data_IF_190093308241
#
_entry.id   IF_190093308241
#
_cell.length_a   1.000
_cell.length_b   1.000
_cell.length_c   1.000
_cell.angle_alpha   90.00
_cell.angle_beta   90.00
_cell.angle_gamma   90.00
#
_symmetry.space_group_name_H-M   'P 1'
#
loop_
_entity.id
_entity.type
_entity.pdbx_description
1 polymer ?
#
# COMPACT_ATOMS: atom_id res chain seq x y z
N UNK A 1 29.63 14.01 19.98
CA UNK A 1 30.31 14.70 18.90
C UNK A 1 28.79 15.84 18.57
N UNK A 2 29.74 17.05 18.71
CA UNK A 2 28.70 18.31 18.21
C UNK A 2 28.76 18.74 16.63
N UNK A 3 27.91 18.88 16.01
CA UNK A 3 27.73 19.16 14.92
C UNK A 3 27.06 20.37 14.70
N UNK A 4 27.91 21.51 14.20
CA UNK A 4 27.07 22.64 13.90
C UNK A 4 27.00 22.89 13.09
N UNK A 5 25.38 22.97 12.71
CA UNK A 5 25.01 23.51 11.08
C UNK A 5 24.91 24.66 11.16
N UNK A 6 25.74 25.65 10.25
CA UNK A 6 25.32 26.70 9.63
C UNK A 6 24.42 27.41 8.77
N UNK A 7 23.31 27.78 9.01
CA UNK A 7 22.20 27.96 8.20
C UNK A 7 22.31 29.43 8.24
N UNK A 8 22.62 29.93 6.74
CA UNK A 8 22.53 31.70 6.02
C UNK A 8 21.22 31.28 5.55
N UNK A 9 19.86 31.92 5.72
CA UNK A 9 18.93 32.54 5.09
C UNK A 9 19.82 33.91 4.38
N UNK A 10 20.13 34.06 3.24
CA UNK A 10 19.92 35.13 2.20
C UNK A 10 18.30 35.74 1.78
N UNK A 11 18.43 37.17 1.68
CA UNK A 11 17.19 37.51 1.65
C UNK A 11 16.57 37.52 -0.07
N UNK A 12 16.55 36.54 -0.27
CA UNK A 12 15.85 36.11 -1.44
C UNK A 12 15.28 34.29 -1.58
N UNK A 13 13.47 34.09 -1.79
CA UNK A 13 13.66 32.95 -1.23
C UNK A 13 13.39 32.28 -3.10
N UNK A 14 14.73 31.90 -2.88
CA UNK A 14 15.29 30.44 -3.53
C UNK A 14 14.51 29.34 -2.97
N UNK A 15 13.97 28.25 -3.15
CA UNK A 15 13.16 27.19 -2.60
C UNK A 15 15.19 26.01 -2.89
N UNK A 16 15.32 25.63 -1.50
CA UNK A 16 16.67 24.98 -1.39
C UNK A 16 16.24 23.32 -1.34
N UNK A 17 17.15 22.37 -1.87
CA UNK A 17 16.76 20.96 -1.30
C UNK A 17 17.77 20.63 -0.09
N UNK A 18 17.60 19.19 0.31
CA UNK A 18 17.85 19.04 1.57
C UNK A 18 19.17 18.30 1.36
N UNK A 19 20.16 18.26 0.18
CA UNK A 19 21.42 18.00 0.25
C UNK A 19 22.46 19.04 -0.34
N UNK A 20 21.58 20.43 -0.92
CA UNK A 20 22.09 21.39 -1.71
C UNK A 20 23.41 21.95 -1.23
N UNK A 21 23.51 22.11 0.07
CA UNK A 21 24.24 22.42 1.37
C UNK A 21 25.17 21.62 2.15
N UNK A 22 25.40 20.07 1.84
CA UNK A 22 26.18 19.20 2.27
C UNK A 22 27.35 19.20 1.58
N UNK A 23 28.56 18.77 2.48
CA UNK A 23 29.29 18.14 1.96
C UNK A 23 29.36 17.05 1.73
N UNK A 24 30.44 16.15 1.01
CA UNK A 24 30.26 15.00 0.36
C UNK A 24 29.95 13.74 1.84
N UNK A 25 30.45 13.76 2.77
CA UNK A 25 31.21 13.50 4.34
C UNK A 25 29.41 13.48 5.07
N UNK A 26 29.01 14.73 4.88
CA UNK A 26 27.77 15.20 5.53
C UNK A 26 26.82 14.18 4.86
N UNK A 27 26.56 14.54 3.59
CA UNK A 27 25.60 13.35 2.90
C UNK A 27 25.66 12.12 3.17
N UNK A 28 26.80 11.37 3.26
CA UNK A 28 26.70 9.96 3.20
C UNK A 28 26.09 9.65 4.90
N UNK A 29 27.02 10.60 5.88
CA UNK A 29 26.48 10.81 6.84
C UNK A 29 24.33 10.63 7.42
N UNK A 30 24.16 11.54 6.68
CA UNK A 30 22.92 12.07 6.55
C UNK A 30 21.85 10.67 6.38
N UNK A 31 22.75 10.26 5.06
CA UNK A 31 21.87 9.11 4.90
C UNK A 31 21.98 7.75 5.78
N UNK A 32 22.74 7.66 6.79
CA UNK A 32 22.72 6.31 7.46
C UNK A 32 21.94 6.70 8.70
N UNK A 33 22.42 8.22 9.27
CA UNK A 33 21.20 8.34 9.96
C UNK A 33 19.87 8.04 10.20
N UNK A 34 19.70 8.50 8.92
CA UNK A 34 18.15 8.60 8.59
C UNK A 34 17.35 7.11 8.33
N UNK A 35 18.75 6.33 7.91
CA UNK A 35 18.25 4.82 7.60
C UNK A 35 18.57 4.08 8.98
N UNK A 36 18.93 4.39 10.13
CA UNK A 36 19.47 3.94 11.51
C UNK A 36 17.79 4.32 12.26
N UNK A 37 17.92 5.76 12.10
CA UNK A 37 15.81 6.19 12.39
C UNK A 37 15.10 5.25 12.11
N UNK A 38 15.01 4.90 10.93
CA UNK A 38 13.73 4.22 10.14
C UNK A 38 13.98 2.69 10.59
N UNK A 39 14.94 1.99 10.63
CA UNK A 39 15.19 0.98 10.96
C UNK A 39 14.90 0.35 12.91
N UNK A 40 15.16 2.17 13.74
CA UNK A 40 14.87 1.56 14.72
C UNK A 40 13.27 1.51 14.91
N UNK A 41 12.71 2.79 13.96
CA UNK A 41 11.46 2.97 14.20
C UNK A 41 10.44 1.99 13.25
N UNK A 42 10.64 1.27 12.68
CA UNK A 42 10.37 -0.32 12.47
C UNK A 42 10.57 -1.37 13.45
N UNK A 43 11.64 -1.59 14.00
CA UNK A 43 12.16 -3.13 15.04
C UNK A 43 10.90 -2.65 16.24
N UNK A 44 11.15 -1.61 16.82
CA UNK A 44 10.15 -1.01 17.87
C UNK A 44 8.48 -1.16 17.40
N UNK A 45 8.21 -0.74 16.43
CA UNK A 45 6.88 -1.09 15.94
C UNK A 45 6.64 -2.97 15.57
N UNK A 46 7.66 -3.60 15.73
CA UNK A 46 7.49 -5.05 15.15
C UNK A 46 6.66 -5.96 16.27
N UNK A 47 6.66 -5.05 17.61
CA UNK A 47 5.47 -6.18 18.71
C UNK A 47 4.19 -5.51 18.91
N UNK A 48 3.00 -5.22 18.21
CA UNK A 48 2.33 -4.19 18.66
C UNK A 48 1.24 -4.95 19.63
N UNK A 49 1.46 -6.47 20.31
CA UNK A 49 0.75 -7.13 21.27
C UNK A 49 1.24 -6.48 22.50
N UNK A 50 2.69 -6.06 23.11
CA UNK A 50 3.12 -5.54 24.35
C UNK A 50 2.50 -4.51 24.37
N UNK A 51 2.66 -3.59 23.54
CA UNK A 51 2.14 -1.93 23.30
C UNK A 51 0.69 -2.00 23.21
N UNK A 52 0.15 -1.64 24.51
CA UNK A 52 -1.51 -1.46 25.16
C UNK A 52 -2.60 -2.01 24.32
N UNK A 53 -2.33 -2.81 23.58
CA UNK A 53 -3.39 -3.51 22.45
C UNK A 53 -4.87 -3.13 22.93
N UNK A 54 -5.31 -2.59 21.89
CA UNK A 54 -7.11 -2.26 21.97
C UNK A 54 -7.97 -3.74 22.41
N UNK A 55 -9.20 -3.41 22.87
CA UNK A 55 -9.99 -4.69 22.82
C UNK A 55 -9.85 -5.45 21.65
N UNK A 56 -9.86 -7.05 21.69
CA UNK A 56 -10.03 -8.08 21.21
C UNK A 56 -11.40 -8.50 20.66
N UNK A 57 -12.16 -7.90 20.05
CA UNK A 57 -13.52 -8.46 19.70
C UNK A 57 -14.10 -9.81 19.28
N UNK A 58 -14.74 -10.85 18.96
CA UNK A 58 -14.95 -12.01 18.47
C UNK A 58 -15.53 -11.49 16.86
N UNK A 59 -15.25 -12.73 16.00
CA UNK A 59 -16.29 -12.47 14.95
C UNK A 59 -17.36 -12.65 14.80
N UNK A 60 -18.22 -11.83 14.20
CA UNK A 60 -19.58 -12.00 14.52
C UNK A 60 -20.02 -11.41 12.57
N UNK A 61 -20.91 -12.27 12.26
CA UNK A 61 -21.44 -12.26 10.79
C UNK A 61 -21.71 -10.33 10.54
N UNK A 62 -21.21 -10.12 9.00
CA UNK A 62 -21.19 -9.21 8.63
C UNK A 62 -19.74 -8.52 9.29
N UNK A 63 -19.29 -8.58 9.76
CA UNK A 63 -17.93 -7.74 10.19
C UNK A 63 -17.05 -8.01 9.02
N UNK A 64 -16.32 -7.10 8.24
CA UNK A 64 -15.14 -6.66 7.83
C UNK A 64 -14.02 -6.34 8.42
N UNK A 65 -13.12 -7.34 7.85
CA UNK A 65 -11.54 -7.40 8.53
C UNK A 65 -10.36 -6.31 7.58
N UNK A 66 -9.53 -5.58 8.15
CA UNK A 66 -8.63 -4.66 7.52
C UNK A 66 -8.65 -5.34 5.94
N UNK A 67 -7.73 -4.80 4.72
CA UNK A 67 -7.39 -4.85 3.80
C UNK A 67 -5.37 -4.83 3.69
N UNK A 68 -5.05 -5.06 2.92
CA UNK A 68 -3.57 -4.83 2.88
C UNK A 68 -3.03 -4.10 1.81
N UNK A 69 -1.79 -3.83 1.45
CA UNK A 69 -1.39 -2.81 0.57
C UNK A 69 -0.41 -3.79 0.33
N UNK A 70 -0.10 -4.25 -0.73
CA UNK A 70 1.03 -5.01 -1.33
C UNK A 70 1.68 -4.63 -3.10
N UNK A 71 2.69 -4.95 -3.29
CA UNK A 71 3.85 -4.87 -4.00
C UNK A 71 3.72 -5.84 -5.22
N UNK A 72 3.05 -5.61 -6.69
CA UNK A 72 3.30 -6.25 -7.70
C UNK A 72 4.36 -6.77 -7.98
N UNK A 73 5.18 -7.79 -7.54
CA UNK A 73 6.99 -8.61 -8.24
C UNK A 73 6.44 -8.85 -9.66
N UNK A 74 5.76 -9.14 -9.61
CA UNK A 74 5.55 -10.49 -11.12
C UNK A 74 4.08 -11.47 -11.43
N UNK A 75 4.36 -12.36 -12.73
CA UNK A 75 3.73 -13.18 -12.19
C UNK A 75 4.68 -14.93 -12.88
N UNK A 76 4.47 -15.70 -12.47
CA UNK A 76 5.09 -17.27 -12.59
C UNK A 76 3.75 -18.22 -12.67
N UNK A 77 3.69 -19.56 -13.41
CA UNK A 77 3.55 -20.60 -13.81
C UNK A 77 3.32 -21.32 -12.29
N UNK A 78 2.26 -21.52 -11.65
CA UNK A 78 1.96 -22.98 -10.98
C UNK A 78 1.22 -23.91 -11.29
N UNK A 79 1.76 -25.44 -10.94
CA UNK A 79 1.24 -26.62 -11.44
C UNK A 79 0.56 -27.18 -10.33
N UNK A 80 -1.00 -27.66 -10.42
CA UNK A 80 -1.70 -28.06 -9.87
C UNK A 80 -1.51 -29.83 -9.60
N UNK A 81 -2.14 -30.66 -8.82
CA UNK A 81 -1.73 -32.21 -8.67
C UNK A 81 -2.32 -32.61 -9.70
N UNK A 82 -3.31 -31.76 -10.25
CA UNK A 82 -3.77 -32.48 -11.39
C UNK A 82 -3.21 -32.06 -12.73
N UNK A 83 -2.04 -31.45 -12.84
CA UNK A 83 -1.26 -31.26 -14.09
C UNK A 83 -1.37 -30.11 -14.65
N UNK A 84 -2.57 -29.27 -14.31
CA UNK A 84 -2.55 -28.42 -15.17
C UNK A 84 -2.10 -26.95 -14.83
N UNK A 85 -2.17 -25.82 -15.56
CA UNK A 85 -1.08 -24.83 -15.29
C UNK A 85 -2.23 -23.59 -15.58
N UNK A 86 -1.99 -23.20 -13.64
CA UNK A 86 -2.59 -22.02 -13.46
C UNK A 86 -1.75 -20.99 -13.61
N UNK A 87 -1.91 -19.46 -13.99
CA UNK A 87 -0.79 -18.59 -13.79
C UNK A 87 -1.15 -17.42 -12.93
N UNK A 88 0.14 -17.41 -11.94
CA UNK A 88 -0.23 -16.27 -10.79
C UNK A 88 0.44 -15.20 -10.38
N UNK A 89 0.10 -14.09 -9.89
CA UNK A 89 0.66 -12.97 -9.60
C UNK A 89 1.06 -13.22 -8.14
N UNK A 90 2.41 -12.65 -8.24
CA UNK A 90 3.26 -12.42 -6.92
C UNK A 90 2.99 -10.85 -6.29
N UNK A 91 2.48 -11.32 -5.14
CA UNK A 91 2.16 -9.56 -4.09
C UNK A 91 2.86 -9.70 -2.88
N UNK A 92 4.04 -9.09 -2.74
CA UNK A 92 5.11 -8.91 -1.26
C UNK A 92 4.34 -7.99 -0.44
N UNK A 93 3.83 -7.81 1.23
CA UNK A 93 3.74 -7.39 1.45
C UNK A 93 4.98 -6.48 2.35
N UNK A 94 5.11 -5.38 1.97
CA UNK A 94 6.73 -4.43 2.63
C UNK A 94 5.56 -3.21 3.48
N UNK A 95 6.07 -3.28 4.90
CA UNK A 95 5.92 -2.21 6.08
C UNK A 95 4.44 -2.09 5.85
N UNK A 96 3.62 -3.04 5.65
CA UNK A 96 2.32 -2.35 5.74
C UNK A 96 1.13 -2.31 7.32
N UNK A 97 1.84 -1.02 7.43
CA UNK A 97 1.04 -0.30 8.63
C UNK A 97 0.18 0.31 8.73
N UNK A 98 -0.92 0.10 9.68
CA UNK A 98 -2.14 1.21 9.84
C UNK A 98 -1.99 2.46 10.32
N UNK A 99 -1.91 3.77 9.54
CA UNK A 99 -1.54 5.08 10.06
C UNK A 99 -2.79 5.76 11.04
N UNK A 100 -4.01 5.39 10.95
CA UNK A 100 -4.80 6.22 11.53
C UNK A 100 -6.61 5.36 11.46
N UNK A 101 -6.96 5.14 12.78
CA UNK A 101 -8.11 4.91 12.79
C UNK A 101 -9.08 6.12 12.93
N UNK A 102 -10.31 6.62 12.01
CA UNK A 102 -11.51 6.84 11.96
C UNK A 102 -12.88 6.30 12.46
N UNK A 103 -13.35 6.85 13.38
CA UNK A 103 -14.75 6.40 13.92
C UNK A 103 -15.94 6.55 13.36
N UNK A 104 -17.36 5.72 13.08
CA UNK A 104 -17.92 5.79 12.02
C UNK A 104 -18.20 6.87 12.35
N UNK A 105 -18.87 7.72 12.88
CA UNK A 105 -19.55 8.85 13.22
C UNK A 105 -19.02 9.91 11.90
N UNK A 106 -17.41 9.68 12.10
CA UNK A 106 -16.77 10.84 11.88
C UNK A 106 -16.16 10.76 10.10
N UNK A 107 -16.82 9.57 9.22
CA UNK A 107 -16.24 8.73 8.21
C UNK A 107 -17.47 9.02 7.41
N UNK A 108 -18.75 8.19 7.65
CA UNK A 108 -19.39 8.04 7.19
C UNK A 108 -20.98 7.80 7.49
N UNK A 109 -20.93 7.72 8.92
CA UNK A 109 -21.88 7.37 9.60
C UNK A 109 -22.39 5.44 9.53
N UNK A 110 -22.32 4.95 8.58
CA UNK A 110 -21.77 3.61 8.46
C UNK A 110 -20.91 2.72 8.75
N UNK A 111 -19.68 3.17 8.21
CA UNK A 111 -18.72 2.15 8.91
C UNK A 111 -17.52 2.98 9.58
N UNK A 112 -16.92 2.03 10.32
CA UNK A 112 -15.23 2.70 10.82
C UNK A 112 -14.43 3.07 9.56
N UNK A 113 -13.33 3.83 9.74
CA UNK A 113 -12.59 3.49 8.20
C UNK A 113 -10.50 3.53 9.38
N UNK A 114 -10.07 2.39 8.33
CA UNK A 114 -8.74 2.51 9.07
C UNK A 114 -7.94 2.87 7.89
N UNK A 115 -6.81 3.54 7.75
CA UNK A 115 -6.11 4.28 6.62
C UNK A 115 -4.61 3.41 6.85
N UNK A 116 -4.30 2.44 6.23
CA UNK A 116 -2.84 2.14 5.33
C UNK A 116 -1.89 2.79 4.79
N UNK A 117 -1.06 3.21 5.10
CA UNK A 117 0.18 3.91 3.98
C UNK A 117 0.83 3.20 2.80
N UNK A 118 0.12 4.12 1.67
CA UNK A 118 0.78 3.40 0.62
C UNK A 118 1.40 5.09 -0.14
N UNK A 119 2.40 4.89 -0.86
CA UNK A 119 2.82 5.81 -1.72
C UNK A 119 2.04 6.74 -2.87
N UNK A 120 1.89 7.96 -2.84
CA UNK A 120 0.89 8.60 -3.23
C UNK A 120 1.02 9.72 -4.90
N UNK A 121 0.25 9.40 -5.82
CA UNK A 121 0.77 10.86 -7.11
C UNK A 121 -0.89 11.88 -7.15
N UNK A 122 -0.90 12.44 -7.94
CA UNK A 122 -1.53 13.47 -7.73
C UNK A 122 -2.55 13.70 -8.98
N UNK A 123 -3.50 15.35 -8.82
CA UNK A 123 -4.49 15.59 -9.96
C UNK A 123 -4.16 16.50 -10.71
N UNK A 124 -4.91 16.83 -11.59
CA UNK A 124 -5.11 18.16 -12.09
C UNK A 124 -6.69 18.39 -12.89
N UNK A 125 -6.91 19.20 -13.47
CA UNK A 125 -8.21 19.87 -14.16
C UNK A 125 -8.65 21.03 -15.23
N UNK A 126 -9.47 21.29 -16.35
CA UNK A 126 -10.42 20.40 -16.55
C UNK A 126 -10.93 20.69 -17.81
N UNK A 127 -12.12 21.10 -18.66
CA UNK A 127 -12.57 20.85 -20.23
C UNK A 127 -13.80 21.71 -20.27
N UNK A 128 -13.81 21.87 -22.06
CA UNK A 128 -14.88 22.50 -22.50
C UNK A 128 -15.69 21.77 -23.58
N UNK A 129 -17.43 22.10 -23.38
CA UNK A 129 -18.36 20.70 -23.64
C UNK A 129 -17.99 19.85 -25.03
N UNK A 130 -18.48 18.65 -24.92
CA UNK A 130 -19.08 18.08 -25.75
C UNK A 130 -20.52 17.16 -24.99
N UNK A 131 -21.04 16.50 -25.72
CA UNK A 131 -22.30 15.45 -25.32
C UNK A 131 -21.82 14.63 -24.24
N UNK A 132 -21.98 14.74 -22.91
CA UNK A 132 -21.96 13.29 -21.73
C UNK A 132 -21.71 12.64 -22.29
N UNK A 133 -20.54 11.41 -22.45
CA UNK A 133 -20.86 10.02 -22.32
C UNK A 133 -20.13 9.65 -23.85
N UNK A 134 -20.02 10.68 -24.93
CA UNK A 134 -19.36 10.39 -25.76
C UNK A 134 -18.18 9.94 -26.39
N UNK A 135 -17.83 8.69 -27.03
CA UNK A 135 -16.68 7.84 -26.99
C UNK A 135 -15.68 8.83 -27.88
N UNK A 136 -14.81 9.17 -27.59
CA UNK A 136 -13.55 10.45 -27.90
C UNK A 136 -12.12 9.51 -27.82
N UNK A 137 -11.16 9.91 -28.76
CA UNK A 137 -10.34 9.95 -28.09
C UNK A 137 -9.20 11.00 -27.08
N UNK A 138 -8.73 9.94 -25.96
CA UNK A 138 -8.29 11.01 -24.79
C UNK A 138 -7.73 9.74 -23.85
N UNK A 139 -7.45 10.38 -22.12
CA UNK A 139 -6.78 9.75 -21.79
C UNK A 139 -6.94 7.94 -21.62
N UNK A 140 -6.22 6.89 -22.14
CA UNK A 140 -6.51 5.22 -22.01
C UNK A 140 -5.65 4.71 -20.92
N UNK A 141 -6.60 4.09 -19.76
CA UNK A 141 -5.47 4.06 -18.80
C UNK A 141 -4.95 4.60 -17.39
N UNK A 142 -4.11 4.56 -16.36
CA UNK A 142 -3.73 5.20 -15.12
C UNK A 142 -4.84 5.56 -14.69
N UNK A 143 -6.54 4.29 -14.46
CA UNK A 143 -7.20 4.85 -13.60
C UNK A 143 -7.36 3.39 -12.93
N UNK A 144 -7.91 3.81 -11.76
CA UNK A 144 -7.90 2.09 -10.55
C UNK A 144 -9.33 1.57 -11.18
N UNK A 145 -8.78 0.27 -11.17
CA UNK A 145 -9.44 -0.88 -11.85
C UNK A 145 -9.36 -1.65 -10.45
N UNK A 146 -10.90 -2.64 -10.30
CA UNK A 146 -10.52 -3.55 -9.37
C UNK A 146 -10.87 -4.96 -9.83
N UNK A 147 -10.43 -6.28 -9.91
CA UNK A 147 -10.47 -7.58 -10.35
C UNK A 147 -11.12 -8.04 -9.14
N UNK A 148 -12.01 -8.83 -9.16
CA UNK A 148 -12.89 -10.01 -7.93
C UNK A 148 -12.82 -11.44 -8.07
N UNK A 149 -12.86 -11.86 -7.22
CA UNK A 149 -13.08 -13.48 -7.41
C UNK A 149 -11.44 -13.96 -7.47
N UNK A 150 -10.67 -13.50 -7.18
CA UNK A 150 -9.10 -13.76 -7.34
C UNK A 150 -9.13 -14.47 -6.09
N UNK A 151 -8.65 -16.16 -6.26
CA UNK A 151 -8.20 -17.32 -5.03
C UNK A 151 -6.65 -16.89 -5.09
N UNK A 152 -6.40 -17.40 -3.50
CA UNK A 152 -5.16 -17.43 -3.29
C UNK A 152 -4.38 -18.53 -3.13
N UNK A 153 -3.93 -18.87 -3.94
CA UNK A 153 -3.30 -20.32 -4.09
C UNK A 153 -2.10 -20.77 -2.66
N UNK A 154 -1.32 -20.07 -2.39
CA UNK A 154 -0.06 -20.00 -1.61
C UNK A 154 0.41 -18.76 -0.74
N UNK A 155 0.85 -18.50 0.63
CA UNK A 155 1.73 -17.73 1.17
C UNK A 155 2.76 -18.35 1.63
N UNK A 156 3.85 -17.01 1.37
CA UNK A 156 5.28 -17.67 2.26
C UNK A 156 5.61 -16.48 3.45
N UNK A 157 5.22 -16.77 4.42
CA UNK A 157 5.87 -16.01 5.17
C UNK A 157 7.37 -15.79 5.84
N UNK A 158 8.39 -15.96 5.07
CA UNK A 158 9.67 -15.54 5.08
C UNK A 158 9.67 -14.29 4.48
N UNK A 159 9.11 -13.78 3.47
CA UNK A 159 9.32 -13.04 2.36
C UNK A 159 8.02 -11.88 2.38
N UNK A 160 7.06 -12.74 2.95
CA UNK A 160 5.40 -11.80 2.97
C UNK A 160 5.04 -12.00 1.91
N UNK A 161 5.04 -13.47 0.59
CA UNK A 161 4.52 -12.83 -0.51
C UNK A 161 3.62 -13.87 -0.83
N UNK A 162 2.31 -13.40 -1.45
CA UNK A 162 0.51 -13.85 -1.31
C UNK A 162 1.16 -13.99 -3.17
N UNK A 163 0.34 -15.59 -3.39
CA UNK A 163 0.41 -16.02 -4.55
C UNK A 163 -1.12 -16.09 -4.94
N UNK A 164 -1.27 -14.93 -5.73
CA UNK A 164 -2.51 -14.43 -6.46
C UNK A 164 -3.16 -15.37 -7.58
N UNK A 165 -3.90 -16.00 -7.85
CA UNK A 165 -4.61 -16.43 -9.08
C UNK A 165 -4.82 -15.53 -10.10
N UNK A 166 -4.23 -15.70 -11.36
CA UNK A 166 -4.80 -14.57 -12.88
C UNK A 166 -3.86 -13.19 -12.51
N UNK A 167 -4.19 -12.73 -13.40
CA UNK A 167 -3.90 -11.45 -13.27
C UNK A 167 -3.95 -10.05 -12.65
N UNK A 168 -3.25 -9.38 -12.40
CA UNK A 168 -3.73 -8.28 -11.01
C UNK A 168 -3.17 -7.08 -11.87
N UNK A 169 -4.08 -6.20 -11.99
CA UNK A 169 -3.74 -4.66 -12.81
C UNK A 169 -2.51 -3.71 -12.31
N UNK A 170 -2.28 -3.16 -13.29
CA UNK A 170 -1.04 -2.70 -12.80
C UNK A 170 0.29 -2.81 -13.69
N UNK A 171 1.37 -2.12 -13.68
CA UNK A 171 2.56 -3.02 -14.03
C UNK A 171 3.33 -3.47 -13.03
N UNK A 172 4.65 -4.01 -13.64
CA UNK A 172 5.17 -4.67 -12.20
C UNK A 172 6.19 -3.38 -11.17
N UNK A 173 6.08 -4.00 -10.18
CA UNK A 173 6.53 -3.02 -8.81
C UNK A 173 5.41 -1.78 -8.48
N UNK A 174 3.98 -1.89 -8.67
CA UNK A 174 2.99 -1.12 -8.87
C UNK A 174 2.36 -1.47 -6.86
N UNK A 175 1.77 -0.57 -6.29
CA UNK A 175 1.50 -0.93 -5.35
C UNK A 175 -0.24 -1.22 -5.66
N UNK A 176 -0.55 -2.39 -4.71
CA UNK A 176 -1.70 -2.45 -5.10
C UNK A 176 -2.67 -2.59 -3.31
N UNK A 177 -4.00 -2.66 -3.75
CA UNK A 177 -4.64 -2.79 -2.37
C UNK A 177 -5.53 -3.65 -2.45
N UNK A 178 -5.29 -4.98 -1.34
CA UNK A 178 -5.36 -5.98 -1.65
C UNK A 178 -6.91 -5.96 -0.51
N UNK A 179 -8.20 -6.31 -0.86
CA UNK A 179 -9.18 -6.67 0.25
C UNK A 179 -9.98 -8.09 0.01
N UNK A 180 -10.64 -7.94 1.50
CA UNK A 180 -11.52 -9.35 0.95
C UNK A 180 -12.82 -8.97 -0.16
N UNK A 181 -12.81 -10.33 -0.94
CA UNK A 181 -13.96 -9.87 -2.37
C UNK A 181 -15.47 -10.18 -1.22
N UNK A 182 -15.83 -8.89 -1.41
CA UNK A 182 -17.22 -8.64 -1.25
C UNK A 182 -18.10 -9.45 -2.52
N UNK A 183 -18.62 -10.38 -2.49
CA UNK A 183 -19.56 -11.74 -3.16
C UNK A 183 -20.27 -12.25 -2.19
N UNK A 184 -21.47 -12.51 -2.79
CA UNK A 184 -22.58 -12.84 -1.75
C UNK A 184 -22.03 -14.67 -1.65
N UNK A 185 -21.63 -15.28 -2.81
CA UNK A 185 -21.16 -16.86 -3.13
C UNK A 185 -19.69 -16.98 -1.74
N UNK A 186 -19.55 -16.48 -0.64
CA UNK A 186 -18.16 -16.90 -0.01
C UNK A 186 -18.28 -17.75 0.76
N UNK A 187 -19.82 -17.42 1.42
CA UNK A 187 -20.24 -18.43 2.56
C UNK A 187 -20.90 -19.83 1.65
N UNK A 188 -20.68 -20.35 0.87
CA UNK A 188 -20.73 -21.56 0.15
C UNK A 188 -19.90 -22.76 0.45
N UNK A 189 -18.50 -21.98 0.17
CA UNK A 189 -17.21 -23.33 0.63
C UNK A 189 -15.89 -23.41 1.95
N UNK A 190 -17.43 -22.77 2.72
CA UNK A 190 -17.05 -23.14 4.58
C UNK A 190 -17.44 -23.63 5.32
N UNK A 191 -18.06 -24.96 4.73
CA UNK A 191 -18.60 -26.19 5.25
C UNK A 191 -18.17 -27.64 4.67
#
# INVERSE_FOLDING_TARGET
>A
TNIWFCVRTRHSNSSTWWDEHLSEENASFVKQLVFDENKAQLSSKLNPLKDEPWPLHPWEPGSSRVGLVALKLGMMPLWTKDGQRHAVTLLQVQDCHVLKYTPKESYNGKTAALTVGGKTVSRLYDVARVWPGTKMPGQMGNQSRTVYGLKVWRVNTKHNIIYVNGSVPGHKNCLVKVCTTISFLSLVHLF
#
